data_IF_675744218195
#
_entry.id   IF_675744218195
#
_cell.length_a   1.000
_cell.length_b   1.000
_cell.length_c   1.000
_cell.angle_alpha   90.00
_cell.angle_beta   90.00
_cell.angle_gamma   90.00
#
_symmetry.space_group_name_H-M   'P 1'
#
loop_
_entity.id
_entity.type
_entity.pdbx_description
1 polymer ?
#
# COMPACT_ATOMS: atom_id res chain seq x y z
N UNK A 1 56.15 6.73 2.28
CA UNK A 1 55.01 7.55 2.26
C UNK A 1 53.60 7.01 1.07
N UNK A 2 53.05 5.75 1.76
CA UNK A 2 52.13 5.64 0.53
C UNK A 2 50.59 6.16 0.35
N UNK A 3 50.32 6.81 -0.65
CA UNK A 3 49.38 7.31 -1.53
C UNK A 3 48.35 6.37 -1.37
N UNK A 4 47.47 6.20 -0.50
CA UNK A 4 45.84 4.79 -0.53
C UNK A 4 45.76 5.70 -1.72
N UNK A 5 45.06 5.95 -2.87
CA UNK A 5 44.49 5.56 -3.87
C UNK A 5 43.50 5.29 -3.73
N UNK A 6 42.14 5.74 -3.27
CA UNK A 6 40.87 5.72 -3.05
C UNK A 6 39.86 5.80 -4.10
N UNK A 7 40.08 4.42 -5.19
CA UNK A 7 39.55 5.26 -6.01
C UNK A 7 37.67 5.04 -5.62
N UNK A 8 37.34 5.89 -6.16
CA UNK A 8 35.33 5.61 -5.26
C UNK A 8 35.23 4.70 -6.80
N UNK A 9 34.57 3.99 -6.81
CA UNK A 9 34.37 3.06 -8.07
C UNK A 9 32.70 3.93 -8.21
N UNK A 10 32.58 4.46 -9.12
CA UNK A 10 31.15 5.34 -9.77
C UNK A 10 30.37 4.26 -9.42
N UNK A 11 29.44 4.61 -8.92
CA UNK A 11 28.08 3.84 -8.80
C UNK A 11 27.36 3.68 -9.90
N UNK A 12 27.39 3.02 -10.79
CA UNK A 12 26.46 2.70 -11.99
C UNK A 12 25.16 2.39 -11.69
N UNK A 13 24.30 3.14 -11.70
CA UNK A 13 22.71 2.59 -11.82
C UNK A 13 22.60 1.25 -12.74
N UNK A 14 21.85 0.51 -12.00
CA UNK A 14 21.77 -0.73 -12.75
C UNK A 14 20.86 -0.96 -14.22
N UNK A 15 20.33 0.19 -14.19
CA UNK A 15 19.60 0.74 -15.52
C UNK A 15 19.87 1.24 -16.68
N UNK A 16 21.31 1.83 -16.46
CA UNK A 16 22.24 2.98 -17.18
C UNK A 16 22.46 1.93 -18.63
N UNK A 17 21.88 2.56 -19.42
CA UNK A 17 22.06 1.67 -21.04
C UNK A 17 20.87 1.08 -21.58
N UNK A 18 20.18 0.90 -20.34
CA UNK A 18 18.75 0.29 -20.79
C UNK A 18 17.87 0.89 -20.65
N UNK A 19 16.58 0.54 -21.87
CA UNK A 19 15.40 1.22 -21.94
C UNK A 19 14.59 0.00 -20.94
N UNK A 20 14.17 0.85 -19.90
CA UNK A 20 13.27 0.30 -19.36
C UNK A 20 11.97 0.82 -19.22
N UNK A 21 10.68 -0.11 -19.96
CA UNK A 21 9.42 0.14 -19.76
C UNK A 21 8.81 0.08 -18.69
N UNK A 22 7.25 0.50 -18.71
CA UNK A 22 6.31 0.41 -17.47
C UNK A 22 6.59 -1.31 -16.73
N UNK A 23 6.71 -1.37 -15.68
CA UNK A 23 6.54 -2.48 -14.78
C UNK A 23 4.74 -3.19 -14.90
N UNK A 24 5.60 -4.82 -15.87
CA UNK A 24 4.31 -5.61 -15.64
C UNK A 24 2.78 -5.26 -14.67
N UNK A 25 1.68 -5.25 -14.99
CA UNK A 25 1.03 -5.27 -14.03
C UNK A 25 0.47 -6.81 -12.83
N UNK A 26 0.29 -6.99 -12.10
CA UNK A 26 -0.11 -8.24 -11.51
C UNK A 26 -0.80 -9.10 -12.27
N UNK A 27 -0.91 -10.33 -12.18
CA UNK A 27 -1.98 -11.29 -13.01
C UNK A 27 -2.97 -11.65 -12.18
N UNK A 28 -3.99 -11.94 -12.27
CA UNK A 28 -5.00 -12.35 -11.56
C UNK A 28 -4.89 -13.66 -10.54
N UNK A 29 -3.67 -14.32 -11.48
CA UNK A 29 -2.97 -15.75 -9.97
C UNK A 29 -2.29 -15.07 -9.49
N UNK A 30 -1.38 -13.63 -9.59
CA UNK A 30 -0.15 -13.61 -8.41
C UNK A 30 -1.04 -12.59 -7.57
N UNK A 31 -2.30 -11.87 -8.05
CA UNK A 31 -2.72 -11.28 -6.69
C UNK A 31 -3.61 -12.14 -5.93
N UNK A 32 -4.03 -13.37 -5.96
CA UNK A 32 -4.54 -14.32 -5.03
C UNK A 32 -3.45 -14.98 -4.32
N UNK A 33 -2.85 -15.01 -4.76
CA UNK A 33 -1.57 -15.98 -4.33
C UNK A 33 -0.98 -15.11 -3.22
N UNK A 34 -1.18 -13.27 -3.22
CA UNK A 34 -0.17 -12.17 -2.60
C UNK A 34 -1.76 -12.24 -0.94
N UNK A 35 -2.96 -12.18 -1.90
CA UNK A 35 -4.19 -12.45 -0.97
C UNK A 35 -4.00 -13.41 0.48
N UNK A 36 -4.17 -14.93 -0.47
CA UNK A 36 -3.89 -16.05 0.69
C UNK A 36 -2.70 -15.75 1.41
N UNK A 37 -1.65 -15.72 1.05
CA UNK A 37 -0.76 -15.48 2.27
C UNK A 37 -0.89 -14.57 3.37
N UNK A 38 -1.55 -13.45 2.93
CA UNK A 38 -1.70 -12.42 3.85
C UNK A 38 -2.81 -12.75 5.03
N UNK A 39 -4.11 -13.92 4.30
CA UNK A 39 -4.98 -14.65 5.43
C UNK A 39 -4.21 -15.02 6.14
N UNK A 40 -3.52 -16.33 5.11
CA UNK A 40 -2.90 -17.91 6.29
C UNK A 40 -1.98 -17.26 7.34
N UNK A 41 -1.22 -16.03 6.88
CA UNK A 41 -0.18 -15.08 7.90
C UNK A 41 -0.88 -14.25 9.21
N UNK A 42 -2.37 -13.98 8.76
CA UNK A 42 -3.32 -13.27 9.88
C UNK A 42 -2.81 -11.81 9.60
N UNK A 43 -2.08 -11.23 8.55
CA UNK A 43 -1.65 -9.92 8.64
C UNK A 43 -2.84 -8.85 8.07
N UNK A 44 -3.57 -8.77 9.25
CA UNK A 44 -5.15 -7.69 8.84
C UNK A 44 -4.88 -6.85 8.68
N UNK A 45 -4.10 -6.04 9.23
CA UNK A 45 -3.26 -4.12 8.55
C UNK A 45 -3.19 -4.51 6.81
N UNK A 46 -2.12 -5.57 6.18
CA UNK A 46 -1.50 -5.30 5.22
C UNK A 46 -2.77 -6.16 4.43
N UNK A 47 -3.95 -7.12 4.64
CA UNK A 47 -4.78 -7.79 3.94
C UNK A 47 -5.71 -6.50 4.04
N UNK A 48 -6.36 -5.69 4.44
CA UNK A 48 -6.97 -4.46 4.44
C UNK A 48 -6.29 -3.64 3.75
N UNK A 49 -5.32 -3.37 3.54
CA UNK A 49 -4.35 -2.37 2.75
C UNK A 49 -3.99 -2.72 1.22
N UNK A 50 -3.76 -4.23 0.95
CA UNK A 50 -3.67 -4.51 -0.07
C UNK A 50 -5.20 -4.47 -0.90
N UNK A 51 -6.49 -5.74 -0.18
CA UNK A 51 -7.45 -5.30 -0.72
C UNK A 51 -7.96 -3.95 -0.97
N UNK A 52 -7.92 -2.57 -0.24
CA UNK A 52 -8.76 -1.31 -0.32
C UNK A 52 -7.68 -0.83 -1.88
N UNK A 53 -6.29 -1.28 -1.55
CA UNK A 53 -5.39 -0.61 -2.83
C UNK A 53 -6.26 -1.49 -4.41
N UNK A 54 -6.50 -2.48 -4.27
CA UNK A 54 -6.87 -3.29 -5.39
C UNK A 54 -8.15 -2.11 -5.86
N UNK A 55 -9.26 -2.28 -5.18
CA UNK A 55 -10.55 -1.97 -5.28
C UNK A 55 -10.76 -0.47 -5.92
N UNK A 56 -9.68 0.26 -5.08
CA UNK A 56 -9.68 1.83 -5.10
C UNK A 56 -8.78 2.67 -6.22
N UNK A 57 -7.46 1.78 -6.70
CA UNK A 57 -6.86 1.90 -7.63
C UNK A 57 -6.39 3.44 -7.34
N UNK A 58 -6.33 3.72 -6.04
CA UNK A 58 -5.28 5.52 -5.34
C UNK A 58 -4.34 5.19 -5.66
N UNK A 59 -3.40 6.54 -5.49
CA UNK A 59 -1.86 6.86 -6.00
C UNK A 59 -1.68 6.83 -4.44
N UNK A 60 -0.13 6.08 -4.27
CA UNK A 60 -0.29 5.48 -2.86
C UNK A 60 -0.19 6.43 -1.91
N UNK A 61 0.15 7.55 -2.44
CA UNK A 61 0.60 8.78 -1.77
C UNK A 61 -1.22 9.05 -0.93
N UNK A 62 -2.38 9.08 -1.50
CA UNK A 62 -3.65 9.35 -1.68
C UNK A 62 -4.19 7.93 -0.44
N UNK A 63 -3.84 6.88 -0.87
CA UNK A 63 -4.34 5.59 -0.45
C UNK A 63 -3.54 5.69 1.08
N UNK A 64 -2.35 5.84 1.62
CA UNK A 64 -1.74 6.14 2.89
C UNK A 64 -2.21 6.94 3.97
N UNK A 65 -3.00 8.28 3.10
CA UNK A 65 -3.79 9.58 3.67
C UNK A 65 -5.48 9.28 4.66
N UNK A 66 -5.65 8.37 3.64
CA UNK A 66 -7.01 7.63 3.73
C UNK A 66 -7.20 8.05 5.70
N UNK A 67 -8.60 8.10 6.04
CA UNK A 67 -8.94 7.92 7.50
C UNK A 67 -10.04 6.87 7.28
N UNK A 68 -10.47 6.90 8.93
CA UNK A 68 -11.63 5.77 8.97
C UNK A 68 -12.65 6.50 7.86
N UNK A 69 -13.09 7.67 8.70
CA UNK A 69 -14.48 8.29 8.05
C UNK A 69 -14.46 8.21 6.58
N UNK A 70 -13.18 8.18 5.71
CA UNK A 70 -12.90 8.23 4.55
C UNK A 70 -14.20 7.03 3.91
N UNK A 71 -14.28 5.33 4.76
CA UNK A 71 -14.74 4.39 4.66
C UNK A 71 -15.88 3.73 5.43
N UNK A 72 -15.97 4.15 6.49
CA UNK A 72 -16.76 3.94 7.23
C UNK A 72 -17.71 5.15 7.55
N UNK A 73 -19.53 4.42 7.62
CA UNK A 73 -20.15 5.26 8.26
C UNK A 73 -20.75 4.74 9.38
N UNK A 74 -20.86 5.45 10.77
CA UNK A 74 -21.60 4.66 12.06
C UNK A 74 -20.48 3.29 12.01
N UNK A 75 -21.57 2.10 12.11
CA UNK A 75 -20.77 1.11 12.87
C UNK A 75 -20.40 -0.07 10.86
N UNK A 76 -20.54 0.84 9.57
CA UNK A 76 -20.56 0.09 8.50
C UNK A 76 -19.45 0.97 7.63
N UNK A 77 -18.94 -0.30 7.17
CA UNK A 77 -17.99 0.26 6.03
C UNK A 77 -18.54 0.54 4.64
N UNK A 78 -18.65 1.64 4.10
CA UNK A 78 -19.70 2.17 2.95
C UNK A 78 -19.06 1.23 1.90
N UNK A 79 -20.17 0.75 0.88
CA UNK A 79 -20.05 -0.06 -0.56
C UNK A 79 -19.69 0.86 -1.50
N UNK A 80 -19.52 2.03 -1.84
CA UNK A 80 -18.79 3.07 -2.26
C UNK A 80 -18.58 4.25 -1.59
N UNK A 81 -17.52 4.87 -2.11
CA UNK A 81 -16.61 6.04 -1.68
C UNK A 81 -16.13 7.00 -2.71
N UNK A 82 -16.33 8.69 -1.95
CA UNK A 82 -15.66 9.32 -3.18
C UNK A 82 -14.34 9.75 -2.26
N UNK A 83 -12.95 9.62 -2.95
CA UNK A 83 -12.10 10.40 -2.35
C UNK A 83 -11.27 11.42 -3.45
N UNK A 84 -10.85 12.92 -2.70
CA UNK A 84 -10.23 13.89 -3.82
C UNK A 84 -9.09 13.37 -3.82
N UNK A 85 -8.65 13.59 -5.52
CA UNK A 85 -7.03 13.37 -5.82
C UNK A 85 -6.48 14.41 -5.49
N UNK A 86 -5.45 14.57 -4.51
CA UNK A 86 -4.31 15.48 -4.37
C UNK A 86 -3.95 16.08 -5.33
N UNK A 87 -3.41 15.46 -6.31
CA UNK A 87 -3.01 16.03 -7.51
C UNK A 87 -3.78 16.76 -8.80
N UNK A 88 -5.06 16.25 -9.01
CA UNK A 88 -5.85 16.74 -9.65
C UNK A 88 -7.01 17.52 -9.32
N UNK A 89 -7.20 17.38 -7.77
CA UNK A 89 -8.32 17.92 -7.12
C UNK A 89 -9.83 17.31 -7.62
N UNK A 90 -9.73 16.52 -8.19
CA UNK A 90 -10.93 15.80 -8.67
C UNK A 90 -11.23 14.52 -7.78
N UNK A 91 -12.66 14.91 -8.06
CA UNK A 91 -13.40 13.22 -6.63
C UNK A 91 -13.19 11.82 -7.74
N UNK A 92 -12.72 11.27 -7.09
CA UNK A 92 -12.82 10.00 -7.17
C UNK A 92 -13.61 9.12 -6.50
N UNK A 93 -14.91 8.66 -7.68
CA UNK A 93 -15.47 7.46 -6.23
C UNK A 93 -15.29 5.89 -6.92
N UNK A 94 -15.20 4.94 -6.00
CA UNK A 94 -14.89 3.56 -6.60
C UNK A 94 -15.69 2.76 -5.44
N UNK A 95 -15.61 1.41 -5.24
CA UNK A 95 -16.02 0.18 -5.22
C UNK A 95 -15.83 -0.25 -3.68
N UNK A 96 -16.30 -0.22 -2.67
CA UNK A 96 -15.42 -1.34 -2.00
C UNK A 96 -15.70 -2.37 -1.69
N UNK A 97 -15.28 -3.64 -2.46
CA UNK A 97 -16.11 -5.17 -2.24
C UNK A 97 -16.47 -5.39 -1.09
N UNK A 98 -17.06 -6.53 -0.71
CA UNK A 98 -17.20 -7.01 0.39
C UNK A 98 -16.10 -7.46 1.04
N UNK A 99 -14.93 -8.12 0.54
CA UNK A 99 -13.88 -8.56 0.69
C UNK A 99 -13.11 -7.76 1.65
N UNK A 100 -13.09 -6.47 0.79
CA UNK A 100 -12.19 -5.59 1.62
C UNK A 100 -13.49 -5.12 2.34
N UNK A 101 -14.38 -4.80 2.06
CA UNK A 101 -15.28 -4.03 3.56
C UNK A 101 -14.88 -5.15 5.09
N UNK A 102 -14.82 -6.35 5.04
CA UNK A 102 -14.80 -7.42 5.52
C UNK A 102 -12.99 -7.42 6.23
N UNK A 103 -12.36 -6.89 5.91
CA UNK A 103 -10.72 -7.37 6.14
C UNK A 103 -10.43 -5.26 6.34
N UNK A 104 -11.34 -4.79 6.48
CA UNK A 104 -11.12 -3.25 6.63
C UNK A 104 -12.02 -3.07 8.07
N UNK A 105 -13.13 -3.56 8.19
CA UNK A 105 -13.73 -3.49 9.57
C UNK A 105 -12.99 -4.46 10.37
N UNK A 106 -12.24 -5.60 10.07
CA UNK A 106 -11.47 -6.94 10.98
C UNK A 106 -9.87 -5.96 11.59
N UNK A 107 -9.47 -5.14 10.92
CA UNK A 107 -8.22 -4.16 11.12
C UNK A 107 -8.98 -2.87 11.95
N UNK A 108 -9.50 -2.25 11.55
CA UNK A 108 -10.28 -1.56 12.15
C UNK A 108 -10.50 -1.61 13.82
N UNK A 109 -11.17 -2.57 14.11
CA UNK A 109 -11.67 -2.97 15.21
C UNK A 109 -10.61 -3.82 16.20
N UNK A 110 -9.62 -4.71 15.44
CA UNK A 110 -8.63 -5.09 16.09
C UNK A 110 -7.54 -3.95 16.28
N UNK A 111 -7.59 -2.94 15.95
CA UNK A 111 -6.53 -1.63 16.17
C UNK A 111 -7.29 -0.65 16.73
N UNK A 112 -8.33 -0.80 17.08
CA UNK A 112 -9.23 0.28 18.04
C UNK A 112 -8.94 1.86 17.54
N UNK A 113 -9.15 1.65 16.01
CA UNK A 113 -9.24 2.98 14.97
C UNK A 113 -10.04 3.89 15.37
N UNK A 114 -10.42 5.25 15.52
CA UNK A 114 -11.24 6.48 15.84
C UNK A 114 -11.72 6.94 13.94
N UNK A 115 -12.89 7.24 14.36
CA UNK A 115 -13.15 8.50 13.30
C UNK A 115 -12.48 9.01 12.18
N UNK A 116 -11.23 9.64 13.04
CA UNK A 116 -10.79 10.83 12.43
C UNK A 116 -9.20 10.91 12.54
N UNK A 117 -8.94 8.90 12.97
CA UNK A 117 -7.79 8.07 12.46
C UNK A 117 -7.45 8.41 11.41
N UNK A 118 -5.98 8.25 11.16
CA UNK A 118 -5.54 7.27 9.62
C UNK A 118 -5.79 5.82 9.38
N UNK A 119 -6.27 5.42 8.09
CA UNK A 119 -6.71 4.12 8.37
C UNK A 119 -5.82 3.04 8.12
N UNK A 120 -4.55 4.02 8.12
CA UNK A 120 -3.31 2.76 8.12
C UNK A 120 -2.21 3.65 8.96
N UNK A 121 -2.12 3.88 10.08
CA UNK A 121 -1.55 4.47 10.77
C UNK A 121 0.02 4.21 10.93
N UNK A 122 1.10 4.98 10.87
CA UNK A 122 2.56 5.16 11.29
C UNK A 122 2.17 3.97 12.32
N UNK A 123 3.27 3.43 12.95
CA UNK A 123 4.04 2.55 14.28
C UNK A 123 4.97 3.77 15.03
N UNK A 124 5.66 4.47 14.41
CA UNK A 124 6.32 5.26 14.84
C UNK A 124 6.41 6.64 14.94
N UNK A 125 5.46 7.14 14.36
CA UNK A 125 5.05 8.40 14.32
C UNK A 125 3.54 8.81 14.44
N UNK A 126 3.21 9.00 15.98
CA UNK A 126 1.64 8.68 16.16
C UNK A 126 0.94 10.16 15.77
N UNK A 127 -0.24 9.85 15.53
CA UNK A 127 -0.97 10.95 14.68
C UNK A 127 -0.76 10.97 13.01
N UNK A 128 -0.03 10.62 12.22
CA UNK A 128 0.52 10.16 11.00
C UNK A 128 0.40 9.00 10.37
N UNK A 129 0.01 8.97 9.27
CA UNK A 129 -0.16 7.57 8.26
C UNK A 129 1.20 6.79 8.06
N UNK A 130 1.65 5.88 7.78
CA UNK A 130 2.75 4.65 7.28
C UNK A 130 2.99 5.99 6.21
N UNK A 131 4.35 6.12 5.79
CA UNK A 131 4.81 6.98 4.74
C UNK A 131 4.68 5.80 3.48
N UNK A 132 4.70 6.75 1.80
CA UNK A 132 4.45 6.08 0.66
C UNK A 132 5.97 5.57 0.40
N UNK A 133 7.01 5.49 0.98
CA UNK A 133 7.86 5.23 1.10
C UNK A 133 7.92 3.10 1.82
N UNK A 134 7.25 3.61 3.30
CA UNK A 134 6.94 2.36 3.61
C UNK A 134 5.76 1.36 3.78
N UNK A 135 4.86 1.62 2.57
CA UNK A 135 4.04 1.33 1.36
C UNK A 135 4.45 0.80 0.80
N UNK A 136 5.89 1.35 -0.53
CA UNK A 136 6.47 0.69 -1.26
C UNK A 136 7.01 -0.51 -0.58
N UNK A 137 7.64 -0.51 0.74
CA UNK A 137 8.42 -0.98 1.09
C UNK A 137 7.65 -2.91 1.78
N UNK A 138 6.43 -2.35 1.97
CA UNK A 138 5.18 -3.40 2.33
C UNK A 138 5.05 -3.85 0.81
N UNK A 139 4.35 -3.11 -0.40
CA UNK A 139 4.63 -3.83 -1.71
C UNK A 139 5.62 -5.31 -1.93
N UNK A 140 6.34 -4.11 -1.75
CA UNK A 140 7.89 -5.18 -2.74
C UNK A 140 7.69 -6.47 -1.43
N UNK A 141 7.54 -6.50 -0.31
CA UNK A 141 8.18 -7.45 0.57
C UNK A 141 6.48 -8.35 -0.23
N UNK A 142 5.20 -8.26 -0.41
CA UNK A 142 4.25 -8.85 -0.87
C UNK A 142 4.74 -9.49 -2.13
N UNK A 143 5.00 -8.96 -2.88
CA UNK A 143 5.89 -9.25 -4.24
C UNK A 143 7.00 -10.62 -4.30
N UNK A 144 7.89 -10.01 -3.42
CA UNK A 144 8.88 -11.28 -3.04
C UNK A 144 8.58 -12.29 -2.61
N UNK A 145 7.27 -12.78 -1.83
CA UNK A 145 6.95 -13.81 -1.14
C UNK A 145 5.96 -14.37 -1.98
N UNK A 146 5.64 -14.54 -2.92
CA UNK A 146 5.26 -14.83 -4.27
C UNK A 146 6.45 -15.56 -5.13
N UNK A 147 7.46 -15.31 -5.19
CA UNK A 147 8.52 -15.08 -6.43
C UNK A 147 8.82 -14.72 -7.02
N UNK A 148 7.78 -13.48 -7.06
CA UNK A 148 8.17 -12.36 -8.07
C UNK A 148 9.55 -11.59 -7.49
N UNK A 149 10.48 -10.86 -8.78
CA UNK A 149 10.93 -9.91 -8.51
C UNK A 149 10.66 -8.20 -7.96
N UNK A 150 10.79 -7.77 -7.03
CA UNK A 150 10.21 -6.25 -7.24
C UNK A 150 10.75 -5.52 -7.47
N UNK A 151 11.83 -5.49 -8.05
CA UNK A 151 13.11 -4.19 -8.78
C UNK A 151 12.76 -4.00 -9.16
#
# INVERSE_FOLDING_TARGET
MYLISNHSEKHIPWNKDKLIGQKPALKLKEIWAIRIRLQLAKKLRDLALFNLALDSKLRGCDLVKLKVRDVKYGSTINKRTVILQKKTNEPVQFEITEQTRDSVSDWIITKVLKYDDYLFPSKWNEGHPISTRQYARIVKSWVKKIGLNPR
#
